data_IF_674742324403
#
_entry.id   IF_674742324403
#
_cell.length_a   1.000
_cell.length_b   1.000
_cell.length_c   1.000
_cell.angle_alpha   90.00
_cell.angle_beta   90.00
_cell.angle_gamma   90.00
#
_symmetry.space_group_name_H-M   'P 1'
#
loop_
_entity.id
_entity.type
_entity.pdbx_description
1 polymer ?
#
# COMPACT_ATOMS: atom_id res chain seq x y z
N UNK A 1 56.93 -17.13 -3.52
CA UNK A 1 55.36 -17.54 -3.82
C UNK A 1 54.83 -16.63 -4.02
N UNK A 2 53.58 -16.27 -5.26
CA UNK A 2 53.40 -15.21 -5.84
C UNK A 2 52.21 -14.84 -5.21
N UNK A 3 51.61 -13.95 -4.68
CA UNK A 3 49.97 -13.79 -4.17
C UNK A 3 49.12 -13.55 -5.44
N UNK A 4 48.62 -14.08 -5.63
CA UNK A 4 47.52 -13.88 -6.85
C UNK A 4 45.89 -13.62 -6.66
N UNK A 5 45.30 -12.55 -6.56
CA UNK A 5 44.07 -11.93 -6.62
C UNK A 5 42.99 -13.19 -6.73
N UNK A 6 42.06 -13.05 -5.43
CA UNK A 6 40.84 -14.19 -6.15
C UNK A 6 39.61 -13.29 -6.89
N UNK A 7 38.61 -14.11 -7.07
CA UNK A 7 37.23 -13.62 -7.93
C UNK A 7 36.70 -12.14 -6.97
N UNK A 8 36.94 -11.20 -7.94
CA UNK A 8 36.14 -9.71 -7.62
C UNK A 8 37.02 -8.68 -6.45
N UNK A 9 38.01 -9.45 -6.24
CA UNK A 9 39.49 -8.47 -5.92
C UNK A 9 40.55 -8.36 -6.60
N UNK A 10 41.05 -6.78 -5.97
CA UNK A 10 41.96 -6.04 -6.85
C UNK A 10 43.17 -6.62 -5.35
N UNK A 11 44.56 -6.91 -6.62
CA UNK A 11 45.71 -6.88 -5.47
C UNK A 11 46.50 -6.23 -5.93
N UNK A 12 47.13 -5.22 -5.24
CA UNK A 12 48.54 -4.59 -5.61
C UNK A 12 49.23 -4.28 -4.65
N UNK A 13 50.79 -4.48 -4.80
CA UNK A 13 51.75 -4.59 -3.43
C UNK A 13 53.04 -3.30 -4.17
N UNK A 14 53.52 -3.23 -3.07
CA UNK A 14 54.73 -2.05 -2.78
C UNK A 14 55.46 -2.97 -1.90
N UNK A 15 57.48 -2.35 -2.35
CA UNK A 15 58.14 -2.97 -1.53
C UNK A 15 58.92 -1.37 -1.25
N UNK A 16 58.90 -1.25 0.25
CA UNK A 16 60.02 -0.39 0.72
C UNK A 16 61.27 -0.73 0.50
N UNK A 17 62.12 0.46 0.79
CA UNK A 17 63.50 0.42 0.80
C UNK A 17 64.14 -0.51 1.92
N UNK A 18 63.31 -0.60 3.09
CA UNK A 18 63.65 -1.45 4.14
C UNK A 18 63.17 -3.01 3.80
N UNK A 19 62.92 -3.73 2.70
CA UNK A 19 61.90 -4.64 2.28
C UNK A 19 60.46 -5.43 2.96
N UNK A 20 59.77 -3.61 3.70
CA UNK A 20 58.65 -4.32 4.38
C UNK A 20 57.70 -4.11 2.45
N UNK A 21 56.74 -5.55 2.30
CA UNK A 21 55.93 -5.76 1.11
C UNK A 21 54.45 -4.90 1.95
N UNK A 22 53.87 -3.73 1.43
CA UNK A 22 52.48 -3.68 1.67
C UNK A 22 51.32 -4.24 0.51
N UNK A 23 50.36 -5.38 1.00
CA UNK A 23 49.62 -5.35 -0.08
C UNK A 23 48.10 -4.31 0.11
N UNK A 24 47.70 -3.79 -0.58
CA UNK A 24 46.51 -3.43 -0.92
C UNK A 24 45.63 -3.80 -1.50
N UNK A 25 44.30 -4.45 -0.72
CA UNK A 25 43.44 -5.10 -1.49
C UNK A 25 41.95 -4.07 -1.55
N UNK A 26 41.05 -4.34 -2.88
CA UNK A 26 39.92 -3.80 -3.07
C UNK A 26 39.25 -4.76 -3.74
N UNK A 27 38.03 -4.57 -4.08
CA UNK A 27 36.35 -4.51 -4.63
C UNK A 27 36.98 -4.39 -6.24
N UNK A 28 37.18 -5.29 -7.22
CA UNK A 28 37.25 -5.07 -8.58
C UNK A 28 36.21 -4.59 -9.14
N UNK A 29 35.08 -5.12 -8.90
CA UNK A 29 34.19 -5.13 -9.61
C UNK A 29 32.09 -5.77 -8.80
N UNK A 30 31.52 -5.87 -9.81
CA UNK A 30 29.77 -6.31 -9.31
C UNK A 30 30.28 -7.84 -8.07
N UNK A 31 29.32 -7.73 -7.06
CA UNK A 31 29.41 -8.43 -6.63
C UNK A 31 28.26 -9.41 -6.57
N UNK A 32 28.30 -10.18 -7.29
CA UNK A 32 27.42 -11.52 -7.90
C UNK A 32 26.82 -12.45 -7.04
N UNK A 33 27.86 -13.34 -6.29
CA UNK A 33 27.92 -14.03 -5.66
C UNK A 33 27.69 -14.05 -4.02
N UNK A 34 27.39 -12.81 -3.57
CA UNK A 34 26.49 -12.36 -2.39
C UNK A 34 25.21 -12.87 -2.03
N UNK A 35 25.15 -13.82 -1.15
CA UNK A 35 23.65 -14.13 -0.69
C UNK A 35 23.54 -13.43 0.81
N UNK A 36 24.58 -12.83 1.68
CA UNK A 36 24.12 -11.99 2.75
C UNK A 36 25.43 -11.54 3.44
N UNK A 37 24.94 -9.38 3.78
CA UNK A 37 25.76 -9.20 4.43
C UNK A 37 25.10 -8.93 5.92
N UNK A 38 26.19 -8.99 7.00
CA UNK A 38 26.15 -9.32 8.47
C UNK A 38 27.22 -7.51 8.91
N UNK A 39 26.38 -7.08 9.76
CA UNK A 39 27.03 -5.85 9.91
C UNK A 39 27.91 -6.17 11.48
N UNK A 40 28.54 -5.80 12.41
CA UNK A 40 29.84 -5.31 13.64
C UNK A 40 28.46 -5.89 14.81
N UNK A 41 27.59 -5.25 14.25
CA UNK A 41 26.38 -5.29 15.23
C UNK A 41 25.56 -6.92 15.00
N UNK A 42 25.92 -7.31 14.20
CA UNK A 42 24.83 -8.84 13.74
C UNK A 42 23.84 -8.70 13.26
N UNK A 43 23.30 -7.36 12.53
CA UNK A 43 22.40 -7.73 11.77
C UNK A 43 22.80 -8.03 10.39
N UNK A 44 21.60 -8.83 9.80
CA UNK A 44 22.30 -9.33 8.60
C UNK A 44 21.45 -8.69 7.44
N UNK A 45 21.36 -8.84 6.40
CA UNK A 45 20.54 -8.37 5.15
C UNK A 45 20.92 -9.54 4.47
N UNK A 46 19.89 -10.27 3.33
CA UNK A 46 19.76 -11.73 2.40
C UNK A 46 19.13 -10.59 1.39
N UNK A 47 20.45 -11.08 0.19
CA UNK A 47 20.17 -10.50 -0.89
C UNK A 47 19.77 -11.31 -2.13
N UNK A 48 18.19 -10.66 -2.35
CA UNK A 48 17.53 -11.88 -3.03
C UNK A 48 16.77 -12.55 -3.10
N UNK A 49 16.45 -12.88 -1.77
CA UNK A 49 14.69 -13.88 -1.38
C UNK A 49 13.79 -13.33 -0.70
N UNK A 50 13.93 -11.94 -0.53
CA UNK A 50 12.54 -10.98 0.09
C UNK A 50 11.42 -10.92 -1.13
N UNK A 51 10.39 -11.62 -0.60
CA UNK A 51 9.09 -11.03 -1.42
C UNK A 51 8.36 -10.99 -0.79
N UNK A 52 7.16 -9.63 -1.13
CA UNK A 52 5.82 -9.34 -0.41
C UNK A 52 4.68 -9.85 -1.27
N UNK A 53 3.85 -10.12 -0.66
CA UNK A 53 2.58 -10.60 -1.22
C UNK A 53 1.14 -9.90 -0.56
N UNK A 54 0.11 -9.93 -0.80
CA UNK A 54 -1.16 -9.26 -0.26
C UNK A 54 -2.00 -10.28 0.00
N UNK A 55 -2.39 -10.15 1.32
CA UNK A 55 -3.31 -11.18 2.17
C UNK A 55 -4.64 -11.51 1.43
N UNK A 56 -5.38 -12.51 1.87
CA UNK A 56 -7.25 -12.49 1.05
C UNK A 56 -7.65 -11.64 2.45
N UNK A 57 -7.14 -10.73 3.04
CA UNK A 57 -8.05 -9.14 3.73
C UNK A 57 -7.24 -8.15 2.75
N UNK A 58 -6.33 -8.32 2.01
CA UNK A 58 -6.27 -6.96 0.92
C UNK A 58 -5.04 -6.27 1.86
N UNK A 59 -4.41 -6.64 2.91
CA UNK A 59 -3.18 -6.18 3.26
C UNK A 59 -2.05 -6.61 2.75
N UNK A 60 -0.97 -5.87 2.73
CA UNK A 60 0.57 -6.51 2.26
C UNK A 60 1.08 -7.50 3.71
N UNK A 61 2.10 -8.29 3.37
CA UNK A 61 2.51 -9.32 4.21
C UNK A 61 3.82 -9.64 3.43
N UNK A 62 4.88 -10.05 4.33
CA UNK A 62 5.85 -10.99 4.10
C UNK A 62 5.37 -12.24 3.46
N UNK A 63 6.09 -12.82 2.27
CA UNK A 63 5.52 -14.23 1.80
C UNK A 63 6.34 -15.00 3.10
N UNK A 64 5.15 -15.95 3.58
CA UNK A 64 5.55 -17.16 4.23
C UNK A 64 7.30 -17.60 3.96
N UNK A 65 7.25 -17.72 2.69
CA UNK A 65 9.56 -18.15 2.30
C UNK A 65 9.98 -17.18 2.19
N UNK A 66 10.30 -15.56 2.72
CA UNK A 66 10.98 -14.91 2.82
C UNK A 66 10.68 -14.50 4.59
N UNK A 67 11.88 -14.03 5.18
CA UNK A 67 12.62 -13.42 6.39
C UNK A 67 12.25 -11.63 6.27
N UNK A 68 11.50 -11.28 7.45
CA UNK A 68 11.46 -9.66 7.20
C UNK A 68 12.80 -8.73 7.25
N UNK A 69 13.76 -9.34 7.19
CA UNK A 69 15.16 -8.72 6.99
C UNK A 69 15.61 -9.10 5.62
N UNK A 70 15.05 -9.77 4.87
CA UNK A 70 14.91 -10.08 3.64
C UNK A 70 14.71 -8.54 2.54
N UNK A 71 15.49 -8.64 1.53
CA UNK A 71 15.32 -7.70 0.31
C UNK A 71 14.43 -8.07 -0.59
N UNK A 72 13.36 -7.05 -0.51
CA UNK A 72 12.38 -6.95 -1.89
C UNK A 72 12.73 -6.44 -3.08
N UNK A 73 12.67 -6.91 -4.28
CA UNK A 73 12.60 -6.08 -5.37
C UNK A 73 11.66 -4.78 -5.46
N UNK A 74 12.11 -3.74 -6.04
CA UNK A 74 11.36 -2.70 -6.99
C UNK A 74 9.95 -3.58 -7.32
N UNK A 75 9.98 -4.33 -8.27
CA UNK A 75 9.22 -5.23 -8.87
C UNK A 75 7.91 -5.67 -7.86
N UNK A 76 8.30 -6.45 -6.41
CA UNK A 76 7.89 -6.99 -5.48
C UNK A 76 6.99 -5.76 -4.75
N UNK A 77 7.30 -4.72 -4.73
CA UNK A 77 6.90 -3.60 -4.18
C UNK A 77 6.19 -2.85 -4.79
N UNK A 78 6.34 -2.39 -5.81
CA UNK A 78 5.22 -2.18 -6.95
C UNK A 78 3.84 -2.86 -7.18
N UNK A 79 3.78 -4.18 -7.46
CA UNK A 79 3.01 -5.49 -7.48
C UNK A 79 2.33 -5.16 -6.27
N UNK A 80 2.83 -5.38 -4.81
CA UNK A 80 2.04 -5.24 -3.78
C UNK A 80 1.14 -3.88 -3.52
N UNK A 81 1.89 -2.95 -3.45
CA UNK A 81 1.53 -1.79 -3.85
C UNK A 81 0.12 -1.28 -4.57
N UNK A 82 -0.12 -2.24 -5.60
CA UNK A 82 -1.29 -1.80 -6.55
C UNK A 82 -1.86 -3.35 -6.44
N UNK A 83 -1.94 -4.05 -5.47
CA UNK A 83 -2.76 -5.26 -5.39
C UNK A 83 -3.20 -5.10 -3.66
N UNK A 84 -3.07 -4.20 -2.75
CA UNK A 84 -3.44 -3.83 -2.09
C UNK A 84 -4.25 -3.42 -1.70
N UNK A 85 -5.46 -3.61 -0.74
CA UNK A 85 -7.17 -3.32 -0.73
C UNK A 85 -7.75 -3.08 0.55
N UNK A 86 -8.93 -2.13 0.27
CA UNK A 86 -9.43 -2.21 1.73
C UNK A 86 -10.70 -2.26 0.50
N UNK A 87 -11.77 -3.11 1.78
CA UNK A 87 -13.00 -3.87 1.33
C UNK A 87 -14.04 -2.96 1.29
N UNK A 88 -15.01 -2.15 0.68
CA UNK A 88 -16.19 -1.93 0.73
C UNK A 88 -17.44 -3.17 0.85
N UNK A 89 -18.25 -2.13 2.36
CA UNK A 89 -19.54 -3.23 2.45
C UNK A 89 -20.76 -2.89 2.14
N UNK A 90 -21.68 -3.22 1.63
CA UNK A 90 -23.09 -3.06 1.37
C UNK A 90 -23.76 -3.73 2.60
N UNK A 91 -24.28 -2.87 3.80
CA UNK A 91 -25.33 -3.43 4.90
C UNK A 91 -24.74 -4.74 5.10
N UNK A 92 -23.65 -4.64 5.60
CA UNK A 92 -22.86 -5.48 6.35
C UNK A 92 -22.17 -6.97 5.49
N UNK A 93 -22.72 -6.91 4.35
CA UNK A 93 -21.70 -7.94 3.62
C UNK A 93 -20.82 -7.30 2.75
N UNK A 94 -19.69 -7.71 2.35
CA UNK A 94 -18.32 -7.24 1.67
C UNK A 94 -19.03 -7.56 -0.28
N UNK A 95 -18.97 -6.33 -0.95
CA UNK A 95 -19.19 -6.15 -2.13
C UNK A 95 -18.16 -6.13 -3.44
N UNK A 96 -17.27 -5.44 -2.35
CA UNK A 96 -16.01 -5.58 -3.51
C UNK A 96 -14.68 -5.02 -2.75
N UNK A 97 -13.49 -5.28 -3.53
CA UNK A 97 -12.26 -4.11 -2.78
C UNK A 97 -11.86 -3.17 -3.55
N UNK A 98 -10.87 -2.72 -3.78
CA UNK A 98 -10.52 -1.28 -3.96
C UNK A 98 -9.42 -1.62 -3.74
N UNK A 99 -8.60 -1.69 -4.73
CA UNK A 99 -6.99 -1.40 -4.99
C UNK A 99 -6.47 -0.44 -5.35
N UNK A 100 -5.12 0.17 -5.12
CA UNK A 100 -4.86 1.44 -5.89
C UNK A 100 -4.46 1.75 -7.13
N UNK A 101 -5.15 3.35 -7.05
CA UNK A 101 -5.42 3.76 -8.63
C UNK A 101 -7.08 3.16 -8.93
N UNK A 102 -7.97 2.61 -8.32
CA UNK A 102 -9.42 2.52 -8.70
C UNK A 102 -10.12 3.72 -8.30
N UNK A 103 -10.99 4.10 -9.43
CA UNK A 103 -11.78 5.30 -8.84
C UNK A 103 -13.31 4.75 -7.79
N UNK A 104 -13.72 4.92 -6.88
CA UNK A 104 -14.90 5.36 -6.15
C UNK A 104 -15.75 6.49 -6.23
N UNK A 105 -16.71 5.98 -7.54
CA UNK A 105 -17.47 7.30 -7.40
C UNK A 105 -19.07 6.89 -6.57
N UNK A 106 -19.33 8.09 -6.29
CA UNK A 106 -20.56 8.62 -5.17
C UNK A 106 -21.75 8.80 -6.18
N UNK A 107 -22.52 8.14 -6.75
CA UNK A 107 -23.76 8.15 -7.68
C UNK A 107 -24.65 8.70 -7.05
N UNK A 108 -25.31 9.60 -7.86
CA UNK A 108 -27.09 9.60 -7.54
C UNK A 108 -28.18 8.47 -7.34
N UNK A 109 -28.60 8.82 -6.93
CA UNK A 109 -29.78 7.54 -6.62
C UNK A 109 -30.81 8.32 -7.09
N UNK A 110 -32.05 7.82 -6.93
CA UNK A 110 -33.52 7.90 -7.31
C UNK A 110 -33.84 9.14 -6.31
N UNK A 111 -34.11 11.03 -6.67
CA UNK A 111 -34.05 11.84 -5.33
C UNK A 111 -32.99 12.16 -4.53
N UNK A 112 -32.25 11.39 -4.91
CA UNK A 112 -30.54 11.70 -3.88
C UNK A 112 -29.96 11.97 -4.72
N UNK A 113 -29.35 13.50 -4.43
CA UNK A 113 -27.69 13.80 -4.68
C UNK A 113 -26.10 13.80 -4.21
N UNK A 114 -25.60 12.74 -4.85
CA UNK A 114 -24.09 12.81 -3.70
C UNK A 114 -23.34 13.78 -4.12
N UNK A 115 -22.67 14.32 -3.25
CA UNK A 115 -21.58 15.63 -2.96
C UNK A 115 -20.80 15.30 -2.41
N UNK A 116 -19.74 15.22 -2.96
CA UNK A 116 -18.20 14.64 -2.28
C UNK A 116 -17.15 16.28 -2.55
N UNK A 117 -16.75 16.53 -1.41
CA UNK A 117 -15.91 17.61 -1.47
C UNK A 117 -14.80 17.14 -0.38
N UNK A 118 -13.23 17.53 -1.18
CA UNK A 118 -11.85 17.34 -1.11
C UNK A 118 -11.63 18.32 0.81
N UNK A 119 -11.78 17.42 2.05
CA UNK A 119 -11.53 18.22 3.40
C UNK A 119 -10.24 18.57 3.56
N UNK A 120 -9.77 19.66 3.28
CA UNK A 120 -8.46 20.22 3.33
C UNK A 120 -7.86 20.64 4.73
N UNK A 121 -8.56 20.20 5.95
CA UNK A 121 -8.92 20.51 7.17
C UNK A 121 -8.26 18.97 7.89
N UNK A 122 -9.17 17.82 7.17
CA UNK A 122 -8.98 16.39 7.88
C UNK A 122 -7.70 15.91 6.57
N UNK A 123 -7.41 16.68 5.81
CA UNK A 123 -6.61 15.52 4.76
C UNK A 123 -7.55 14.75 3.83
N UNK A 124 -8.84 14.49 3.74
CA UNK A 124 -9.83 13.42 3.56
C UNK A 124 -10.56 14.11 2.49
N UNK A 125 -12.07 13.15 2.63
CA UNK A 125 -13.47 13.56 1.47
C UNK A 125 -14.26 13.62 2.22
N UNK A 126 -15.25 14.75 2.04
CA UNK A 126 -16.30 14.51 3.01
C UNK A 126 -17.73 14.37 1.69
N UNK A 127 -18.26 13.44 2.23
CA UNK A 127 -19.53 12.80 1.00
C UNK A 127 -21.08 12.88 2.29
N UNK A 128 -21.57 13.74 1.48
CA UNK A 128 -22.78 14.47 2.00
C UNK A 128 -24.20 14.15 0.99
N UNK A 129 -25.27 13.46 1.37
CA UNK A 129 -26.83 13.41 0.45
C UNK A 129 -27.93 14.11 0.36
N UNK A 130 -28.16 14.47 -0.30
CA UNK A 130 -29.43 15.49 -0.27
C UNK A 130 -30.47 14.93 -1.16
N UNK A 131 -31.72 15.46 -0.61
CA UNK A 131 -32.62 15.34 -2.07
C UNK A 131 -33.25 16.19 -2.70
N UNK A 132 -32.95 15.49 -3.84
CA UNK A 132 -33.43 16.67 -5.04
C UNK A 132 -34.67 16.10 -5.73
N UNK A 133 -35.68 16.99 -6.15
CA UNK A 133 -36.88 16.54 -7.04
C UNK A 133 -38.05 16.80 -6.04
N UNK A 134 -39.30 16.00 -6.48
CA UNK A 134 -40.32 15.35 -5.83
C UNK A 134 -40.01 14.12 -4.88
N UNK A 135 -40.69 14.13 -4.01
CA UNK A 135 -40.55 12.98 -3.05
C UNK A 135 -41.78 12.60 -3.57
N UNK A 136 -42.14 10.85 -4.52
CA UNK A 136 -42.93 10.26 -4.02
C UNK A 136 -42.73 9.14 -2.91
N UNK A 137 -44.34 8.44 -3.06
CA UNK A 137 -44.48 6.82 -1.35
C UNK A 137 -44.04 7.33 -0.58
N UNK A 138 -43.75 8.77 0.08
CA UNK A 138 -43.73 8.78 0.92
C UNK A 138 -45.06 8.56 1.95
N UNK A 139 -44.84 7.57 2.80
CA UNK A 139 -46.43 7.57 4.20
C UNK A 139 -46.35 8.26 5.07
N UNK A 140 -44.86 8.84 5.32
CA UNK A 140 -44.88 9.60 6.76
C UNK A 140 -43.87 10.53 6.64
N UNK A 141 -43.65 11.79 7.00
CA UNK A 141 -42.78 12.51 7.30
C UNK A 141 -42.68 12.55 8.88
N UNK A 142 -41.92 12.51 9.59
CA UNK A 142 -41.54 12.48 11.21
C UNK A 142 -40.05 12.96 11.45
N UNK A 143 -40.47 14.44 12.58
CA UNK A 143 -38.95 15.43 12.74
C UNK A 143 -38.60 14.33 14.26
N UNK A 144 -38.41 13.12 14.29
CA UNK A 144 -37.95 12.55 15.46
C UNK A 144 -38.82 13.16 16.77
N UNK A 145 -39.44 13.89 17.19
CA UNK A 145 -39.56 14.38 18.14
C UNK A 145 -41.63 14.25 18.44
N UNK A 146 -42.24 13.34 17.70
CA UNK A 146 -43.44 12.98 17.99
C UNK A 146 -44.35 13.47 17.13
N UNK A 147 -43.71 14.39 16.24
CA UNK A 147 -45.06 15.20 15.18
C UNK A 147 -45.06 14.12 13.92
N UNK A 148 -45.79 13.87 13.42
CA UNK A 148 -45.69 13.51 11.88
C UNK A 148 -46.87 14.06 11.15
N UNK A 149 -46.87 14.35 9.51
CA UNK A 149 -47.75 14.70 8.83
C UNK A 149 -47.97 13.45 8.17
N UNK A 150 -49.15 12.34 8.44
CA UNK A 150 -49.43 11.48 7.74
C UNK A 150 -50.45 12.14 6.29
N UNK A 151 -49.48 11.65 5.08
CA UNK A 151 -50.11 11.85 3.68
C UNK A 151 -51.29 10.75 3.38
N UNK A 152 -52.63 10.92 3.61
CA UNK A 152 -53.41 9.76 3.26
C UNK A 152 -53.44 9.88 1.85
N UNK A 153 -54.51 9.14 0.76
CA UNK A 153 -54.72 9.09 -0.42
C UNK A 153 -55.09 10.90 -0.80
N UNK A 154 -55.21 11.69 -0.20
CA UNK A 154 -55.29 13.21 -0.53
C UNK A 154 -54.68 13.71 -1.03
N UNK A 155 -54.90 14.62 -2.20
CA UNK A 155 -54.19 16.07 -2.31
C UNK A 155 -53.55 16.95 -1.62
N UNK A 156 -52.95 17.24 -1.00
CA UNK A 156 -52.48 18.20 0.27
C UNK A 156 -51.61 19.36 -0.80
N UNK A 157 -53.07 20.45 -1.42
CA UNK A 157 -52.35 21.92 -2.00
C UNK A 157 -51.79 22.40 -1.21
N UNK A 158 -50.99 22.43 -0.86
CA UNK A 158 -49.80 23.98 -0.30
C UNK A 158 -49.72 25.37 -0.68
#
# INVERSE_FOLDING_TARGET
TAVEAGTNVQLSSSTDGNGLTTYNVSVAGDLTNITSITNNAGNTITVGNGTTITNTNGTAAVDPNSNATDIATIGDIVNTINNVSWTVAGNGADVEKITAGEVVNFVDGNNTVAVVTANATTGGVDVTYHVEGDLTNITSISNNDGTSISLGNNTVNV
#
